data_IF_077328279801
#
_entry.id   IF_077328279801
#
_cell.length_a   1.000
_cell.length_b   1.000
_cell.length_c   1.000
_cell.angle_alpha   90.00
_cell.angle_beta   90.00
_cell.angle_gamma   90.00
#
_symmetry.space_group_name_H-M   'P 1'
#
loop_
_entity.id
_entity.type
_entity.pdbx_description
1 polymer ?
#
# COMPACT_ATOMS: atom_id res chain seq x y z
N UNK A 1 7.05 -44.42 58.80
CA UNK A 1 7.64 -44.60 57.26
C UNK A 1 6.81 -43.25 56.34
N UNK A 2 7.44 -42.43 56.23
CA UNK A 2 6.83 -41.15 55.69
C UNK A 2 6.79 -41.19 53.90
N UNK A 3 5.60 -41.43 53.04
CA UNK A 3 5.52 -41.21 51.99
C UNK A 3 5.45 -40.18 51.21
N UNK A 4 6.99 -39.16 50.68
CA UNK A 4 7.20 -38.19 49.88
C UNK A 4 6.20 -38.09 48.52
N UNK A 5 5.18 -37.42 48.67
CA UNK A 5 4.57 -37.40 47.26
C UNK A 5 5.34 -36.50 46.15
N UNK A 6 5.75 -36.80 45.29
CA UNK A 6 6.76 -35.75 44.12
C UNK A 6 5.28 -35.78 43.35
N UNK A 7 5.26 -34.31 43.46
CA UNK A 7 4.44 -33.91 42.59
C UNK A 7 5.49 -32.82 41.21
N UNK A 8 5.03 -33.54 39.83
CA UNK A 8 5.96 -33.26 38.96
C UNK A 8 4.55 -31.92 38.51
N UNK A 9 5.57 -31.09 38.38
CA UNK A 9 4.77 -29.45 37.83
C UNK A 9 5.03 -29.80 36.10
N UNK A 10 4.20 -30.27 35.48
CA UNK A 10 4.11 -30.26 33.90
C UNK A 10 3.56 -28.94 33.31
N UNK A 11 4.67 -27.62 33.36
CA UNK A 11 4.69 -26.45 32.18
C UNK A 11 4.51 -26.61 31.23
N UNK A 12 3.61 -26.35 30.87
CA UNK A 12 2.92 -27.10 29.67
C UNK A 12 3.46 -24.69 28.91
N UNK A 13 5.06 -24.80 28.19
CA UNK A 13 4.48 -24.06 27.60
C UNK A 13 3.94 -23.85 26.35
N UNK A 14 2.68 -23.35 26.50
CA UNK A 14 1.96 -22.76 25.14
C UNK A 14 2.57 -22.12 24.15
N UNK A 15 3.36 -22.56 23.10
CA UNK A 15 4.04 -21.38 22.33
C UNK A 15 2.65 -21.13 21.18
N UNK A 16 2.77 -19.91 21.54
CA UNK A 16 1.84 -19.15 20.99
C UNK A 16 2.58 -19.01 19.66
N UNK A 17 2.54 -20.21 18.52
CA UNK A 17 3.07 -19.61 16.63
C UNK A 17 1.80 -18.50 16.59
N UNK A 18 2.87 -17.66 16.61
CA UNK A 18 1.99 -16.25 15.82
C UNK A 18 2.07 -16.51 14.10
N UNK A 19 0.79 -17.39 13.85
CA UNK A 19 0.40 -17.43 12.50
C UNK A 19 0.93 -16.20 11.87
N UNK A 20 1.71 -15.86 11.28
CA UNK A 20 2.04 -14.92 9.82
C UNK A 20 1.16 -15.78 9.08
N UNK A 21 -0.02 -14.42 9.04
CA UNK A 21 -1.13 -14.67 8.31
C UNK A 21 -0.94 -14.63 6.58
N UNK A 22 0.07 -15.82 6.41
CA UNK A 22 0.28 -16.12 4.51
C UNK A 22 -0.84 -16.08 3.36
N UNK A 23 -1.59 -14.87 3.64
CA UNK A 23 -2.55 -14.42 2.76
C UNK A 23 -1.41 -14.19 1.50
N UNK A 24 -2.53 -14.86 0.36
CA UNK A 24 -1.72 -14.39 -0.96
C UNK A 24 -2.04 -13.30 -1.00
N UNK A 25 -1.79 -12.66 -2.15
CA UNK A 25 -2.19 -11.35 -2.90
C UNK A 25 -3.41 -10.64 -3.07
N UNK A 26 -3.58 -12.02 -3.74
CA UNK A 26 -5.29 -11.89 -4.30
C UNK A 26 -6.37 -11.52 -3.26
N UNK A 27 -6.05 -12.84 -2.04
CA UNK A 27 -6.96 -12.89 -0.87
C UNK A 27 -6.92 -11.05 -0.23
N UNK A 28 -5.69 -10.31 -0.22
CA UNK A 28 -5.72 -9.02 0.38
C UNK A 28 -6.60 -8.07 -0.15
N UNK A 29 -6.34 -8.43 -2.04
CA UNK A 29 -6.64 -7.63 -1.75
C UNK A 29 -8.22 -7.62 -2.72
N UNK A 30 -8.96 -8.71 -2.16
CA UNK A 30 -9.90 -9.04 -2.09
C UNK A 30 -10.67 -8.24 -0.55
N UNK A 31 -9.83 -9.32 0.37
CA UNK A 31 -10.02 -8.03 1.48
C UNK A 31 -10.27 -6.79 1.59
N UNK A 32 -9.30 -5.55 0.86
CA UNK A 32 -9.19 -4.62 0.46
C UNK A 32 -10.83 -4.17 0.09
N UNK A 33 -10.95 -4.64 -0.99
CA UNK A 33 -12.38 -4.44 -1.77
C UNK A 33 -13.39 -4.66 -1.13
N UNK A 34 -13.45 -5.70 0.12
CA UNK A 34 -14.52 -6.19 0.62
C UNK A 34 -14.65 -4.54 1.74
N UNK A 35 -13.62 -4.09 2.25
CA UNK A 35 -14.30 -2.83 2.98
C UNK A 35 -14.03 -1.57 2.40
N UNK A 36 -14.72 -1.42 1.04
CA UNK A 36 -15.03 -0.35 0.36
C UNK A 36 -16.21 -0.96 0.14
N UNK A 37 -16.63 0.90 0.42
CA UNK A 37 -18.40 1.34 -0.25
C UNK A 37 -18.71 1.26 -1.40
N UNK A 38 -19.63 1.08 -1.78
CA UNK A 38 -20.11 1.53 -3.17
C UNK A 38 -19.52 2.05 -3.79
N UNK A 39 -19.92 3.38 -3.77
CA UNK A 39 -19.26 4.90 -4.28
C UNK A 39 -17.24 4.54 -4.51
N UNK A 40 -16.68 4.02 -2.99
CA UNK A 40 -15.16 4.05 -3.31
C UNK A 40 -14.88 2.50 -4.16
N UNK A 41 -15.92 1.76 -4.10
CA UNK A 41 -15.49 0.72 -4.98
C UNK A 41 -15.40 0.90 -6.41
N UNK A 42 -16.57 1.83 -7.01
CA UNK A 42 -16.78 2.63 -8.28
C UNK A 42 -15.28 3.16 -8.56
N UNK A 43 -14.36 3.89 -7.61
CA UNK A 43 -13.68 4.96 -8.25
C UNK A 43 -12.11 3.86 -7.89
N UNK A 44 -12.42 2.76 -7.06
CA UNK A 44 -11.12 2.17 -7.20
C UNK A 44 -10.54 0.92 -8.27
N UNK A 45 -11.59 0.32 -8.64
CA UNK A 45 -11.86 -1.03 -9.15
C UNK A 45 -11.85 0.11 -11.21
N UNK A 46 -11.24 -0.65 -12.06
CA UNK A 46 -11.52 -0.49 -13.39
C UNK A 46 -11.42 -2.00 -14.28
N UNK A 47 -11.75 -1.19 -15.31
CA UNK A 47 -11.63 -2.54 -16.21
C UNK A 47 -9.92 -2.84 -16.42
N UNK A 48 -9.72 -4.05 -17.01
CA UNK A 48 -8.44 -4.52 -16.81
C UNK A 48 -7.58 -3.80 -18.01
N UNK A 49 -8.57 -3.72 -19.21
CA UNK A 49 -8.59 -2.99 -20.42
C UNK A 49 -8.46 -1.45 -20.28
N UNK A 50 -8.41 -0.81 -19.08
CA UNK A 50 -8.32 0.25 -19.03
C UNK A 50 -7.19 1.04 -19.29
N UNK A 51 -7.02 2.54 -20.44
CA UNK A 51 -5.86 3.56 -20.53
C UNK A 51 -5.07 3.75 -19.06
N UNK A 52 -5.86 3.89 -18.06
CA UNK A 52 -5.60 4.12 -16.84
C UNK A 52 -4.14 2.58 -16.19
N UNK A 53 -4.35 1.84 -16.87
CA UNK A 53 -3.55 0.15 -16.01
C UNK A 53 -2.18 1.04 -16.82
N UNK A 54 -1.86 1.74 -17.97
CA UNK A 54 -0.67 2.40 -18.56
C UNK A 54 0.10 3.79 -17.95
N UNK A 55 -0.73 4.20 -17.72
CA UNK A 55 -0.48 5.57 -17.12
C UNK A 55 0.52 6.07 -16.35
N UNK A 56 1.07 6.19 -16.46
CA UNK A 56 2.54 6.00 -14.99
C UNK A 56 2.86 7.38 -15.23
N UNK A 57 2.63 8.36 -13.43
CA UNK A 57 2.92 9.39 -12.90
C UNK A 57 3.83 9.38 -11.50
N UNK A 58 4.62 10.57 -11.10
CA UNK A 58 5.75 10.34 -9.65
C UNK A 58 5.91 11.91 -9.80
N UNK A 59 4.92 13.02 -10.48
CA UNK A 59 5.01 13.88 -10.34
C UNK A 59 3.79 14.58 -9.14
N UNK A 60 3.49 15.82 -8.64
CA UNK A 60 1.81 16.23 -8.84
C UNK A 60 1.46 16.79 -9.56
N UNK A 61 0.46 15.54 -9.24
CA UNK A 61 -1.21 15.70 -10.30
C UNK A 61 -2.26 15.15 -9.79
N UNK A 62 -3.15 16.02 -10.45
CA UNK A 62 -4.65 15.23 -9.81
C UNK A 62 -4.98 13.77 -10.53
N UNK A 63 -5.06 12.55 -9.79
CA UNK A 63 -4.74 11.27 -10.12
C UNK A 63 -6.24 10.70 -9.73
N UNK A 64 -7.37 9.91 -11.04
CA UNK A 64 -8.17 9.34 -10.64
C UNK A 64 -7.77 7.86 -9.46
N UNK A 65 -9.01 7.06 -9.27
CA UNK A 65 -8.62 6.05 -8.23
C UNK A 65 -8.72 6.78 -6.89
N UNK A 66 -8.53 6.08 -5.86
CA UNK A 66 -8.69 6.46 -4.50
C UNK A 66 -7.49 6.15 -3.79
N UNK A 67 -7.22 7.39 -2.46
CA UNK A 67 -6.76 7.83 -2.19
C UNK A 67 -6.73 7.57 -0.50
N UNK A 68 -5.12 7.79 0.41
CA UNK A 68 -5.46 7.65 1.85
C UNK A 68 -6.49 8.46 2.49
N UNK A 69 -6.93 9.67 1.38
CA UNK A 69 -7.47 10.72 2.13
C UNK A 69 -9.50 9.97 2.28
N UNK A 70 -9.19 9.13 1.37
CA UNK A 70 -10.73 8.98 0.79
C UNK A 70 -11.04 7.71 2.10
N UNK A 71 -10.47 7.35 2.67
CA UNK A 71 -10.10 5.31 3.62
C UNK A 71 -10.03 5.74 4.67
N UNK A 72 -11.13 5.31 5.51
CA UNK A 72 -10.95 4.91 6.91
C UNK A 72 -10.28 4.36 7.18
N UNK A 73 -10.09 4.34 8.80
CA UNK A 73 -8.98 3.24 9.67
C UNK A 73 -9.11 1.76 8.91
N UNK A 74 -9.75 1.47 8.93
CA UNK A 74 -10.01 0.02 8.32
C UNK A 74 -9.60 -0.39 7.17
N UNK A 75 -9.89 0.33 6.44
CA UNK A 75 -9.33 1.05 4.48
C UNK A 75 -8.04 0.72 4.47
N UNK A 76 -7.94 1.62 5.08
CA UNK A 76 -6.35 1.89 5.24
C UNK A 76 -5.67 0.75 5.18
N UNK A 77 -5.21 0.08 7.03
CA UNK A 77 -5.03 -1.15 7.15
C UNK A 77 -5.05 -2.27 6.07
N UNK A 78 -6.06 -2.50 5.22
CA UNK A 78 -6.22 -3.14 4.60
C UNK A 78 -5.49 -3.00 3.18
N UNK A 79 -5.40 -1.51 2.46
CA UNK A 79 -4.78 -1.30 1.59
C UNK A 79 -3.07 -1.35 2.13
N UNK A 80 -2.69 -1.02 3.32
CA UNK A 80 -1.24 -1.01 3.26
C UNK A 80 -1.06 -2.93 3.34
N UNK A 81 -1.83 -3.35 4.18
CA UNK A 81 -1.45 -5.01 3.68
C UNK A 81 -1.45 -5.62 2.94
N UNK A 82 -2.47 -4.97 1.57
CA UNK A 82 -2.00 -5.46 0.60
C UNK A 82 -0.41 -4.78 -0.48
N UNK A 83 -0.19 -3.51 -0.23
CA UNK A 83 1.46 -2.57 -0.16
C UNK A 83 2.26 -3.62 -0.29
N UNK A 84 2.62 -3.81 1.33
CA UNK A 84 2.90 -4.55 2.01
C UNK A 84 3.25 -5.77 1.55
N UNK A 85 2.30 -7.15 0.68
CA UNK A 85 2.43 -7.89 0.92
C UNK A 85 3.20 -7.72 -0.76
N UNK A 86 2.77 -6.64 -1.31
CA UNK A 86 3.75 -6.75 -3.18
C UNK A 86 4.88 -6.22 -2.97
N UNK A 87 5.60 -5.94 -1.66
CA UNK A 87 7.41 -5.56 -1.66
C UNK A 87 8.01 -6.05 -1.17
N UNK A 88 9.09 -6.44 -0.99
CA UNK A 88 10.27 -6.09 0.28
C UNK A 88 10.26 -5.95 1.41
N UNK A 89 10.24 -5.84 2.34
CA UNK A 89 10.68 -5.13 3.73
C UNK A 89 11.70 -3.76 3.30
N UNK A 90 12.49 -3.94 2.09
CA UNK A 90 13.14 -2.65 2.57
C UNK A 90 12.20 -1.68 1.66
N UNK A 91 11.79 -2.44 0.64
CA UNK A 91 10.77 -1.55 -0.77
C UNK A 91 9.26 -0.42 -0.18
N UNK A 92 8.79 -1.59 0.89
CA UNK A 92 7.47 -1.30 1.80
C UNK A 92 7.88 0.22 2.66
N UNK A 93 9.73 -0.24 3.37
CA UNK A 93 9.88 0.79 4.52
C UNK A 93 9.90 2.23 3.47
N UNK A 94 11.04 1.88 2.41
CA UNK A 94 11.46 2.86 1.51
C UNK A 94 9.86 3.64 0.62
N UNK A 95 9.25 3.21 0.38
CA UNK A 95 8.28 3.54 0.09
C UNK A 95 7.37 4.11 1.23
N UNK A 96 7.10 4.11 2.38
CA UNK A 96 6.70 4.68 3.78
C UNK A 96 7.46 5.72 3.80
N UNK A 97 8.99 6.04 3.44
CA UNK A 97 9.98 7.26 3.96
C UNK A 97 9.56 8.06 2.77
N UNK A 98 9.78 7.54 1.94
CA UNK A 98 9.22 8.67 0.60
C UNK A 98 8.07 9.46 1.12
N UNK A 99 6.87 8.94 0.89
CA UNK A 99 5.48 9.31 1.57
C UNK A 99 5.58 10.32 2.73
N UNK A 100 6.31 10.09 3.73
CA UNK A 100 6.34 10.82 4.78
C UNK A 100 7.20 12.42 4.32
N UNK A 101 7.97 12.46 3.46
CA UNK A 101 8.51 13.42 2.71
C UNK A 101 7.84 14.39 2.65
N UNK A 102 6.37 14.58 2.20
CA UNK A 102 5.38 15.27 1.67
C UNK A 102 5.18 15.56 3.06
N UNK A 103 5.18 15.52 4.48
CA UNK A 103 5.03 15.93 5.39
C UNK A 103 6.47 17.45 5.64
N UNK A 104 7.82 16.79 5.04
CA UNK A 104 8.50 17.91 4.94
C UNK A 104 7.96 19.26 3.49
N UNK A 105 7.68 18.63 2.71
CA UNK A 105 7.82 19.35 1.83
C UNK A 105 7.17 20.77 2.31
N UNK A 106 5.83 20.04 2.85
CA UNK A 106 4.59 21.20 3.62
C UNK A 106 5.43 22.32 4.17
N UNK A 107 6.18 21.47 5.01
CA UNK A 107 7.19 22.72 5.79
C UNK A 107 8.06 23.71 5.40
N UNK A 108 8.65 23.24 4.20
CA UNK A 108 10.10 24.14 3.51
C UNK A 108 9.82 24.48 2.43
N UNK A 109 8.72 24.36 1.56
CA UNK A 109 7.93 24.89 0.29
C UNK A 109 7.24 26.08 0.38
N UNK A 110 7.58 27.19 0.86
CA UNK A 110 6.69 28.57 1.07
C UNK A 110 7.70 29.64 0.18
N UNK A 111 7.11 29.88 -0.83
CA UNK A 111 6.00 30.12 -1.25
C UNK A 111 5.61 28.65 -1.99
N UNK A 112 3.93 28.21 -1.84
CA UNK A 112 3.74 27.27 -2.08
C UNK A 112 3.96 27.10 -3.73
N UNK A 113 4.36 25.97 -4.14
CA UNK A 113 4.47 25.40 -5.61
C UNK A 113 3.63 25.01 -6.49
N UNK A 114 3.69 25.90 -7.53
CA UNK A 114 2.76 26.11 -8.57
C UNK A 114 3.02 25.33 -9.93
N UNK A 115 2.15 23.92 -9.86
CA UNK A 115 2.30 23.61 -11.02
C UNK A 115 1.15 23.59 -12.14
N UNK A 116 1.45 23.91 -13.69
CA UNK A 116 -0.13 23.79 -14.49
C UNK A 116 -0.53 24.58 -13.74
N UNK A 117 -1.06 25.86 -13.08
CA UNK A 117 -1.71 26.54 -12.70
C UNK A 117 -2.40 26.26 -11.74
N UNK A 118 -1.98 25.54 -10.97
CA UNK A 118 -2.78 24.80 -9.21
C UNK A 118 -1.44 25.09 -8.62
N UNK A 119 -1.76 25.55 -7.70
CA UNK A 119 -1.26 25.10 -6.27
C UNK A 119 -1.22 24.01 -5.80
N UNK A 120 -0.08 23.28 -5.08
CA UNK A 120 0.28 22.14 -4.78
C UNK A 120 0.62 22.17 -3.67
N UNK A 121 -0.69 21.20 -2.98
CA UNK A 121 -1.29 20.99 -1.30
C UNK A 121 -0.06 19.58 -0.76
N UNK A 122 1.45 19.93 -0.28
CA UNK A 122 1.87 18.36 0.26
C UNK A 122 1.07 17.64 0.87
N UNK A 123 0.57 16.43 0.71
CA UNK A 123 -0.04 15.32 1.50
C UNK A 123 0.16 13.92 1.69
N UNK A 124 0.84 13.51 2.64
CA UNK A 124 1.50 12.74 2.85
C UNK A 124 0.05 11.42 2.81
N UNK A 125 -1.17 11.73 2.58
CA UNK A 125 -2.20 10.73 2.16
C UNK A 125 -2.81 10.52 0.94
N UNK A 126 -2.30 12.16 0.45
CA UNK A 126 -2.55 12.04 -1.70
C UNK A 126 -1.64 10.79 -2.22
N UNK A 127 -2.42 9.63 -1.69
CA UNK A 127 -1.24 8.60 -2.56
C UNK A 127 -2.74 7.34 -3.08
N UNK A 128 -2.83 7.15 -3.84
CA UNK A 128 -3.75 6.79 -4.44
C UNK A 128 -3.94 5.05 -4.88
N UNK A 129 -4.57 4.58 -5.13
CA UNK A 129 -5.18 3.24 -5.28
C UNK A 129 -5.80 2.52 -6.60
N UNK A 130 -5.67 2.00 -7.76
CA UNK A 130 -6.33 1.46 -8.33
C UNK A 130 -6.30 0.10 -8.72
N UNK A 131 -7.37 -0.88 -8.99
CA UNK A 131 -7.47 -2.37 -9.22
C UNK A 131 -7.92 -2.32 -10.57
N UNK A 132 -7.46 -3.38 -11.49
CA UNK A 132 -7.80 -3.43 -12.70
C UNK A 132 -8.14 -5.09 -12.68
N UNK A 133 -9.55 -5.23 -13.35
CA UNK A 133 -10.11 -6.32 -13.30
C UNK A 133 -10.26 -6.92 -11.83
N UNK A 134 -10.80 -8.17 -12.26
CA UNK A 134 -11.11 -8.78 -10.20
C UNK A 134 -9.86 -9.99 -10.33
N UNK A 135 -9.78 -9.54 -8.98
CA UNK A 135 -8.67 -10.14 -8.32
C UNK A 135 -9.47 -11.86 -7.91
N UNK A 136 -8.72 -12.65 -8.78
CA UNK A 136 -8.89 -14.19 -9.17
C UNK A 136 -7.92 -15.23 -8.92
N UNK A 137 -7.46 -16.37 -8.57
CA UNK A 137 -5.90 -17.23 -9.53
C UNK A 137 -6.41 -17.51 -10.28
N UNK A 138 -7.35 -17.50 -11.46
CA UNK A 138 -7.53 -17.93 -12.53
C UNK A 138 -7.91 -16.81 -13.69
N UNK A 139 -8.18 -15.59 -13.37
CA UNK A 139 -7.67 -14.47 -14.26
C UNK A 139 -6.66 -13.69 -14.29
N UNK A 140 -6.49 -12.79 -14.65
CA UNK A 140 -5.20 -11.70 -15.02
C UNK A 140 -6.12 -10.77 -14.44
N UNK A 141 -5.24 -9.91 -13.92
CA UNK A 141 -5.74 -8.87 -12.79
C UNK A 141 -4.56 -8.05 -12.38
N UNK A 142 -4.63 -6.85 -11.87
CA UNK A 142 -3.27 -5.62 -11.62
C UNK A 142 -3.76 -4.78 -10.69
N UNK A 143 -3.25 -4.70 -9.72
CA UNK A 143 -3.42 -3.05 -9.15
C UNK A 143 -1.78 -2.10 -9.11
N UNK A 144 -2.31 -0.96 -8.99
CA UNK A 144 -1.37 0.54 -8.72
C UNK A 144 -1.78 1.04 -7.76
N UNK A 145 -0.27 1.72 -7.23
CA UNK A 145 -0.38 2.47 -6.08
C UNK A 145 0.78 3.49 -6.48
N UNK A 146 0.41 4.91 -6.70
CA UNK A 146 0.80 5.95 -7.10
C UNK A 146 0.33 7.49 -6.31
N UNK A 147 2.00 7.79 -6.01
CA UNK A 147 1.82 9.37 -5.53
C UNK A 147 2.58 10.05 -6.26
N UNK A 148 3.32 11.22 -5.34
CA UNK A 148 4.42 11.76 -5.55
C UNK A 148 5.86 11.23 -5.24
N UNK A 149 6.73 10.89 -6.42
CA UNK A 149 7.63 10.33 -5.90
C UNK A 149 7.92 8.87 -5.76
N UNK A 150 6.47 7.78 -5.72
CA UNK A 150 6.18 6.68 -5.56
C UNK A 150 5.47 6.16 -6.24
N UNK A 151 5.67 5.23 -7.64
CA UNK A 151 4.79 4.53 -7.92
C UNK A 151 4.96 3.31 -8.28
N UNK A 152 4.18 2.18 -8.29
CA UNK A 152 4.23 0.63 -8.16
C UNK A 152 3.02 0.17 -9.35
N UNK A 153 2.99 -0.11 -10.29
CA UNK A 153 2.40 -1.03 -11.36
C UNK A 153 2.22 -3.13 -10.57
N UNK A 154 1.83 -3.33 -10.36
CA UNK A 154 1.38 -5.14 -10.65
C UNK A 154 0.41 -5.20 -11.59
N UNK A 155 0.99 -6.37 -12.26
CA UNK A 155 0.51 -7.72 -13.12
C UNK A 155 0.16 -8.62 -12.14
N UNK A 156 -0.55 -9.49 -12.32
CA UNK A 156 -1.05 -10.75 -11.53
C UNK A 156 -1.49 -11.58 -12.38
N UNK A 157 -0.98 -13.15 -11.89
CA UNK A 157 -1.80 -14.43 -12.49
C UNK A 157 -1.27 -15.25 -11.93
N UNK A 158 -2.20 -16.07 -11.60
CA UNK A 158 -2.01 -17.82 -10.64
C UNK A 158 -1.06 -16.99 -9.54
N UNK A 159 -1.70 -16.22 -8.77
CA UNK A 159 -1.16 -15.83 -7.41
C UNK A 159 -0.17 -15.33 -7.85
N UNK A 160 0.94 -14.90 -8.06
CA UNK A 160 2.32 -14.66 -8.28
C UNK A 160 2.26 -13.09 -9.77
N UNK A 161 2.59 -12.45 -8.97
CA UNK A 161 3.17 -11.20 -9.89
C UNK A 161 3.77 -11.43 -10.90
N UNK A 162 3.28 -11.43 -11.74
CA UNK A 162 4.16 -11.64 -13.11
C UNK A 162 4.81 -10.52 -14.02
N UNK A 163 4.16 -9.15 -13.08
CA UNK A 163 4.89 -7.95 -13.84
C UNK A 163 5.16 -6.99 -12.77
N UNK A 164 5.83 -6.26 -12.21
CA UNK A 164 6.16 -4.98 -11.28
C UNK A 164 6.97 -3.74 -11.91
N UNK A 165 6.63 -3.59 -13.53
CA UNK A 165 6.85 -2.69 -14.42
C UNK A 165 5.83 -1.58 -14.81
N UNK A 166 5.93 0.06 -14.93
CA UNK A 166 6.66 0.31 -14.72
C UNK A 166 6.68 0.64 -12.92
N UNK A 167 8.09 0.71 -12.46
CA UNK A 167 7.89 1.18 -10.79
C UNK A 167 9.09 2.62 -10.24
N UNK A 168 8.74 3.26 -10.05
CA UNK A 168 9.36 4.54 -9.40
C UNK A 168 9.77 4.51 -7.85
N UNK A 169 10.37 4.89 -7.26
CA UNK A 169 10.87 5.74 -5.87
C UNK A 169 12.15 6.26 -5.77
N UNK A 170 11.30 7.57 -5.67
CA UNK A 170 12.41 9.10 -5.94
C UNK A 170 12.09 9.60 -3.96
N UNK A 171 13.14 10.50 -4.14
CA UNK A 171 13.40 11.42 -2.73
C UNK A 171 13.63 12.59 -2.94
N UNK A 172 12.44 13.33 -2.61
CA UNK A 172 12.38 15.16 -2.35
C UNK A 172 11.75 15.45 -1.29
N UNK A 173 13.01 16.14 -0.67
CA UNK A 173 13.69 16.23 -0.51
C UNK A 173 15.01 14.96 -0.45
N UNK A 174 16.22 14.72 -0.85
CA UNK A 174 16.98 14.08 -1.08
C UNK A 174 17.92 14.12 0.31
N UNK A 175 17.82 15.27 0.82
CA UNK A 175 18.34 15.32 2.13
C UNK A 175 17.37 16.52 3.27
N UNK A 176 17.57 16.02 4.51
CA UNK A 176 16.58 16.65 5.09
C UNK A 176 18.03 17.11 6.61
N UNK A 177 17.81 18.16 6.58
CA UNK A 177 19.01 18.53 7.67
C UNK A 177 17.97 18.62 9.01
N UNK A 178 18.17 17.85 9.51
CA UNK A 178 17.71 18.14 11.25
C UNK A 178 18.35 18.84 12.25
N UNK A 179 18.43 20.51 12.26
CA UNK A 179 18.91 21.45 13.15
C UNK A 179 17.85 20.90 14.65
#
# INVERSE_FOLDING_TARGET
MKKSILICFLIFTHFTFSQFDNKSIENLAVEFINTLSPDLKNRTIFNLETSERTKFYFVPIERKGTSFKDFDKYQKKAALKLLRASLSKKGYNKSEKIRQLEKVLLKIEIPRLVFKGKEIIRDYLDYHFWLFGVPSKDSLWGWKFEGHHVSFNFTLKNNKIISSTPSFLGANPAVVNIE
#
